data_IF_890224771413
#
_entry.id   IF_890224771413
#
_cell.length_a   1.000
_cell.length_b   1.000
_cell.length_c   1.000
_cell.angle_alpha   90.00
_cell.angle_beta   90.00
_cell.angle_gamma   90.00
#
_symmetry.space_group_name_H-M   'P 1'
#
loop_
_entity.id
_entity.type
_entity.pdbx_description
1 polymer ?
#
# COMPACT_ATOMS: atom_id res chain seq x y z
N UNK A 1 -0.89 -43.56 32.28
CA UNK A 1 -0.99 -43.04 31.25
C UNK A 1 -0.62 -41.81 31.20
N UNK A 2 0.63 -41.50 30.77
CA UNK A 2 0.61 -39.90 30.49
C UNK A 2 0.04 -39.29 29.54
N UNK A 3 -0.90 -38.20 29.46
CA UNK A 3 -0.88 -37.56 28.74
C UNK A 3 0.03 -36.50 27.87
N UNK A 4 0.06 -36.33 26.57
CA UNK A 4 0.85 -34.91 26.24
C UNK A 4 -0.34 -34.16 26.26
N UNK A 5 0.02 -32.74 26.66
CA UNK A 5 -0.05 -31.77 26.56
C UNK A 5 0.64 -30.55 25.47
N UNK A 6 -0.23 -30.91 24.07
CA UNK A 6 0.51 -30.14 23.38
C UNK A 6 0.04 -28.81 23.64
N UNK A 7 0.68 -27.83 23.84
CA UNK A 7 0.58 -26.22 24.08
C UNK A 7 0.86 -25.92 22.39
N UNK A 8 0.01 -25.11 21.49
CA UNK A 8 -0.10 -24.45 20.27
C UNK A 8 0.71 -23.18 20.48
N UNK A 9 1.67 -23.26 20.78
CA UNK A 9 2.50 -21.53 20.83
C UNK A 9 2.25 -20.94 19.01
N UNK A 10 1.62 -19.32 19.47
CA UNK A 10 0.98 -18.78 18.09
C UNK A 10 2.45 -18.51 17.41
N UNK A 11 2.44 -18.97 16.36
CA UNK A 11 3.53 -18.69 15.46
C UNK A 11 3.62 -17.54 14.78
N UNK A 12 3.69 -16.34 15.01
CA UNK A 12 3.43 -15.07 14.01
C UNK A 12 4.91 -14.37 13.76
N UNK A 13 4.80 -14.61 12.04
CA UNK A 13 6.07 -14.33 11.49
C UNK A 13 5.78 -12.41 11.47
N UNK A 14 6.54 -11.54 11.93
CA UNK A 14 6.90 -10.26 11.83
C UNK A 14 8.02 -10.11 10.91
N UNK A 15 7.62 -9.28 9.61
CA UNK A 15 8.85 -9.10 8.73
C UNK A 15 8.65 -7.46 8.83
N UNK A 16 9.91 -6.86 8.77
CA UNK A 16 10.47 -5.79 8.30
C UNK A 16 10.46 -5.58 6.20
N UNK A 17 9.61 -4.29 6.40
CA UNK A 17 9.79 -3.72 5.09
C UNK A 17 10.24 -1.94 5.37
N UNK A 18 11.04 -1.84 3.90
CA UNK A 18 11.33 -0.18 3.50
C UNK A 18 10.68 0.52 3.82
N UNK A 19 9.93 1.26 4.71
CA UNK A 19 9.23 2.59 3.97
C UNK A 19 9.41 3.38 2.74
N UNK A 20 8.44 3.71 2.28
CA UNK A 20 8.65 4.52 1.29
C UNK A 20 8.82 6.05 1.46
N UNK A 21 10.18 6.84 1.09
CA UNK A 21 10.82 8.04 0.64
C UNK A 21 10.62 8.68 -0.14
N UNK A 22 9.88 9.52 -0.31
CA UNK A 22 10.30 10.75 -1.42
C UNK A 22 10.98 11.44 -1.37
N UNK A 23 12.15 11.69 -1.87
CA UNK A 23 12.57 13.27 -2.07
C UNK A 23 12.07 14.33 -2.04
N UNK A 24 12.81 15.06 -1.74
CA UNK A 24 13.10 16.65 -1.59
C UNK A 24 13.06 16.78 -3.19
N UNK A 25 11.90 17.59 -3.45
CA UNK A 25 11.63 17.93 -5.09
C UNK A 25 11.47 17.28 -5.99
N UNK A 26 10.95 15.90 -5.30
CA UNK A 26 10.38 14.57 -6.26
C UNK A 26 8.65 15.11 -6.04
N UNK A 27 8.11 14.06 -6.48
CA UNK A 27 6.59 13.64 -6.25
C UNK A 27 6.54 11.99 -6.60
N UNK A 28 5.57 11.91 -5.37
CA UNK A 28 5.49 10.04 -5.15
C UNK A 28 4.02 9.82 -5.82
N UNK A 29 4.18 8.99 -7.40
CA UNK A 29 2.68 9.03 -7.96
C UNK A 29 2.64 6.98 -7.27
N UNK A 30 1.47 7.00 -6.71
CA UNK A 30 0.78 5.75 -6.10
C UNK A 30 0.18 5.05 -6.75
N UNK A 31 0.25 3.97 -7.37
CA UNK A 31 -0.66 3.03 -7.82
C UNK A 31 -1.11 1.64 -7.42
N UNK A 32 -2.42 1.37 -7.16
CA UNK A 32 -2.70 0.21 -6.77
C UNK A 32 -2.50 -0.78 -7.29
N UNK A 33 -2.28 -2.12 -7.10
CA UNK A 33 -2.35 -3.48 -7.36
C UNK A 33 -3.99 -3.96 -7.31
N UNK A 34 -4.22 -3.41 -6.72
CA UNK A 34 -5.58 -4.04 -5.70
C UNK A 34 -6.83 -3.22 -5.27
N UNK A 35 -7.94 -3.92 -5.18
CA UNK A 35 -9.68 -2.93 -5.13
C UNK A 35 -10.58 -3.16 -6.60
N UNK A 36 -11.43 -2.32 -6.78
CA UNK A 36 -12.16 -2.48 -7.79
C UNK A 36 -11.70 -2.30 -8.79
N UNK A 37 -12.03 -2.55 -9.66
CA UNK A 37 -11.97 -2.10 -11.49
C UNK A 37 -12.07 -0.89 -11.51
N UNK A 38 -11.17 -0.07 -12.24
CA UNK A 38 -11.40 1.21 -12.70
C UNK A 38 -13.44 1.49 -13.11
N UNK A 39 -13.72 2.59 -13.27
CA UNK A 39 -15.17 2.61 -14.00
C UNK A 39 -14.56 2.67 -15.81
N UNK A 40 -15.61 2.31 -16.34
CA UNK A 40 -15.29 2.56 -17.82
C UNK A 40 -14.91 3.51 -18.43
N UNK A 41 -13.66 4.16 -19.11
CA UNK A 41 -13.25 5.29 -19.27
C UNK A 41 -12.65 6.27 -18.45
N UNK A 42 -12.61 6.03 -17.33
CA UNK A 42 -11.99 6.63 -15.91
C UNK A 42 -9.79 6.05 -16.22
N UNK A 43 -8.89 6.89 -16.47
CA UNK A 43 -7.55 6.75 -16.60
C UNK A 43 -6.76 6.69 -15.13
N UNK A 44 -7.68 7.11 -14.68
CA UNK A 44 -7.37 7.54 -12.34
C UNK A 44 -8.91 6.78 -11.60
N UNK A 45 -8.19 6.37 -11.04
CA UNK A 45 -9.31 5.84 -9.52
C UNK A 45 -9.72 7.34 -9.47
N UNK A 46 -10.75 6.91 -8.24
CA UNK A 46 -11.55 8.26 -7.42
C UNK A 46 -10.89 8.52 -7.21
N UNK A 47 -10.80 9.69 -6.38
CA UNK A 47 -10.03 9.97 -4.95
C UNK A 47 -10.77 10.28 -3.95
N UNK A 48 -11.15 9.68 -2.78
CA UNK A 48 -11.54 9.78 -1.29
C UNK A 48 -10.81 10.28 -0.35
N UNK A 49 -11.25 10.90 0.51
CA UNK A 49 -10.56 11.79 1.48
C UNK A 49 -10.12 10.72 2.80
N UNK A 50 -11.19 9.41 2.47
CA UNK A 50 -10.70 8.27 3.63
C UNK A 50 -9.51 7.76 3.44
N UNK A 51 -8.81 7.62 1.96
CA UNK A 51 -7.74 6.96 1.34
C UNK A 51 -6.02 7.56 2.39
N UNK A 52 -6.12 8.51 2.54
CA UNK A 52 -5.43 9.47 3.83
C UNK A 52 -4.04 9.46 2.63
N UNK A 53 -3.05 9.16 3.16
CA UNK A 53 -1.78 8.68 2.41
C UNK A 53 -1.14 6.84 2.38
N UNK A 54 -2.31 6.39 1.98
CA UNK A 54 -2.18 4.80 1.89
C UNK A 54 -1.48 4.04 2.37
N UNK A 55 -1.69 4.16 3.97
CA UNK A 55 -1.06 3.53 4.69
C UNK A 55 -1.58 2.57 5.76
N UNK A 56 -2.92 2.64 5.64
CA UNK A 56 -4.49 1.83 6.14
C UNK A 56 -4.85 0.99 4.31
N UNK A 57 -4.38 -0.24 4.29
CA UNK A 57 -5.18 -1.28 3.17
C UNK A 57 -6.44 -1.59 3.74
N UNK A 58 -7.04 -2.11 4.64
CA UNK A 58 -8.17 -2.03 4.92
C UNK A 58 -9.34 -1.20 5.02
N UNK A 59 -9.25 -0.12 5.45
CA UNK A 59 -9.67 1.36 4.85
C UNK A 59 -9.90 1.98 3.71
N UNK A 60 -8.65 1.79 2.70
CA UNK A 60 -9.06 2.03 1.64
C UNK A 60 -9.80 0.92 0.52
N UNK A 61 -9.71 -0.48 0.92
CA UNK A 61 -10.52 -1.55 0.30
C UNK A 61 -11.92 -1.25 0.95
N UNK A 62 -12.37 -0.72 1.94
CA UNK A 62 -13.97 -0.75 2.47
C UNK A 62 -14.43 0.30 2.06
N UNK A 63 -13.69 1.35 1.35
CA UNK A 63 -14.42 2.72 0.97
C UNK A 63 -14.35 2.82 -0.14
N UNK A 64 -14.00 1.53 -0.87
CA UNK A 64 -14.18 1.39 -2.57
C UNK A 64 -13.02 1.84 -3.80
N UNK A 65 -11.31 1.36 -3.18
CA UNK A 65 -10.19 1.65 -3.49
C UNK A 65 -10.60 0.95 -4.42
N UNK A 66 -9.80 1.79 -5.82
CA UNK A 66 -9.53 1.25 -7.23
C UNK A 66 -8.09 0.73 -7.86
N UNK A 67 -8.30 -0.45 -8.54
CA UNK A 67 -6.64 -0.82 -9.38
C UNK A 67 -6.81 0.10 -9.57
N UNK A 68 -5.00 0.85 -9.75
CA UNK A 68 -4.68 1.47 -10.73
C UNK A 68 -4.16 2.98 -10.30
N UNK A 69 -4.21 3.82 -11.08
CA UNK A 69 -3.19 5.13 -10.82
C UNK A 69 -4.26 5.77 -9.89
N UNK A 70 -3.38 6.30 -8.81
CA UNK A 70 -4.05 6.99 -7.96
C UNK A 70 -4.11 8.09 -8.51
N UNK A 71 -5.11 9.23 -7.83
CA UNK A 71 -4.65 10.55 -8.32
C UNK A 71 -4.07 11.68 -6.93
N UNK A 72 -4.30 11.22 -6.23
CA UNK A 72 -3.83 11.66 -4.91
C UNK A 72 -1.90 11.40 -5.25
N UNK A 73 -1.24 12.13 -4.73
CA UNK A 73 0.18 12.28 -4.96
C UNK A 73 0.84 12.65 -3.46
N UNK A 74 1.95 11.71 -3.00
CA UNK A 74 2.86 11.98 -2.27
C UNK A 74 3.63 12.98 -2.32
N UNK A 75 3.30 14.41 -1.05
CA UNK A 75 4.15 15.54 -1.46
C UNK A 75 5.89 15.15 -1.53
N UNK A 76 6.19 16.12 -1.81
CA UNK A 76 8.03 15.91 -1.52
C UNK A 76 8.28 16.03 0.10
N UNK A 77 9.47 15.61 0.53
CA UNK A 77 9.99 14.96 1.16
C UNK A 77 8.98 14.11 2.44
N UNK A 78 7.66 13.18 2.18
CA UNK A 78 6.95 12.23 2.62
C UNK A 78 7.56 11.13 2.93
N UNK A 79 7.53 10.72 4.26
CA UNK A 79 8.28 9.62 4.99
C UNK A 79 6.86 8.21 5.49
N UNK A 80 6.26 7.43 4.63
CA UNK A 80 5.11 6.77 4.77
C UNK A 80 4.88 5.39 4.99
N UNK A 81 4.95 4.30 5.70
CA UNK A 81 4.54 3.44 5.35
C UNK A 81 3.65 2.92 4.60
N UNK A 82 3.98 2.19 3.51
CA UNK A 82 3.07 1.73 2.56
C UNK A 82 3.10 0.17 2.26
N UNK A 83 1.88 -0.41 2.05
CA UNK A 83 1.65 -1.58 1.99
C UNK A 83 2.35 -2.07 0.92
N UNK A 84 3.73 -2.89 0.47
CA UNK A 84 4.66 -3.03 -0.26
C UNK A 84 4.15 -4.10 -1.35
N UNK A 85 3.38 -4.77 -1.49
CA UNK A 85 2.75 -5.49 -1.98
C UNK A 85 1.11 -4.93 -2.90
N UNK A 86 0.77 -4.42 -2.26
CA UNK A 86 -1.01 -3.55 -2.85
C UNK A 86 -0.53 -2.68 -3.16
N UNK A 87 0.55 -1.82 -2.88
CA UNK A 87 0.70 -0.17 -3.91
C UNK A 87 2.05 -0.20 -3.79
N UNK A 88 2.24 0.19 -5.60
CA UNK A 88 3.43 0.44 -6.29
C UNK A 88 4.06 1.96 -5.90
N UNK A 89 4.63 2.73 -5.47
CA UNK A 89 5.13 3.95 -5.49
C UNK A 89 6.04 4.43 -6.32
N UNK A 90 6.02 5.33 -7.25
CA UNK A 90 6.75 5.76 -8.37
C UNK A 90 7.24 7.22 -8.06
N UNK A 91 8.68 7.55 -7.83
CA UNK A 91 9.10 8.68 -7.58
C UNK A 91 10.07 8.54 -9.11
N UNK A 92 10.29 9.83 -9.62
CA UNK A 92 11.21 10.35 -10.46
C UNK A 92 12.26 10.01 -10.68
N UNK A 93 13.28 9.11 -9.71
CA UNK A 93 14.34 8.31 -9.18
C UNK A 93 14.81 7.14 -8.84
N UNK A 94 12.94 6.66 -7.96
CA UNK A 94 12.78 5.58 -7.18
C UNK A 94 11.08 4.66 -7.71
N UNK A 95 11.41 3.46 -8.06
CA UNK A 95 10.19 2.57 -7.87
C UNK A 95 9.92 1.94 -6.44
N UNK A 96 9.24 1.73 -5.49
CA UNK A 96 8.98 1.11 -4.30
C UNK A 96 8.34 0.22 -4.64
N UNK A 97 8.58 -1.17 -4.64
CA UNK A 97 7.70 -2.05 -4.90
C UNK A 97 8.38 -3.73 -4.40
N UNK A 98 7.52 -4.34 -3.67
CA UNK A 98 8.24 -5.58 -3.30
C UNK A 98 8.02 -6.59 -4.42
N UNK A 99 8.79 -7.58 -5.17
CA UNK A 99 8.75 -8.44 -6.03
C UNK A 99 9.94 -8.40 -6.68
N UNK A 100 11.00 -9.52 -6.47
CA UNK A 100 11.62 -10.02 -7.39
C UNK A 100 10.98 -10.33 -8.64
#
# INVERSE_FOLDING_TARGET
MPGVRFKLWPNHTVALYPCVQVPAGEIGVVISQIGERLPTGAKSAVYRPEFGNFTDLGAFLNNGGQKGVQRPVLPPGTLVPVHPVAFLVITATKAYKTGS
#
